data_IF_459497135038
#
_entry.id   IF_459497135038
#
_cell.length_a   1.000
_cell.length_b   1.000
_cell.length_c   1.000
_cell.angle_alpha   90.00
_cell.angle_beta   90.00
_cell.angle_gamma   90.00
#
_symmetry.space_group_name_H-M   'P 1'
#
loop_
_entity.id
_entity.type
_entity.pdbx_description
1 polymer ?
#
# COMPACT_ATOMS: atom_id res chain seq x y z
N UNK A 1 -65.87 12.08 44.54
CA UNK A 1 -64.71 12.24 44.67
C UNK A 1 -64.10 10.82 43.90
N UNK A 2 -63.54 10.95 42.56
CA UNK A 2 -62.02 9.86 42.59
C UNK A 2 -61.41 10.32 41.13
N UNK A 3 -60.53 11.72 41.27
CA UNK A 3 -59.66 12.58 40.77
C UNK A 3 -58.82 11.17 40.24
N UNK A 4 -58.66 10.56 39.12
CA UNK A 4 -57.63 9.77 38.20
C UNK A 4 -56.60 10.80 37.55
N UNK A 5 -55.46 10.52 38.50
CA UNK A 5 -54.10 10.96 37.81
C UNK A 5 -53.83 10.92 36.51
N UNK A 6 -53.71 10.95 35.96
CA UNK A 6 -53.13 10.91 34.32
C UNK A 6 -51.24 10.98 34.93
N UNK A 7 -50.82 10.17 34.94
CA UNK A 7 -49.48 10.22 35.14
C UNK A 7 -48.71 9.66 33.09
N UNK A 8 -48.73 11.04 33.31
CA UNK A 8 -47.95 11.58 32.11
C UNK A 8 -46.26 10.51 32.23
N UNK A 9 -46.53 9.50 31.77
CA UNK A 9 -44.93 8.65 31.85
C UNK A 9 -43.86 9.18 30.67
N UNK A 10 -42.82 9.44 31.20
CA UNK A 10 -42.22 10.31 30.23
C UNK A 10 -42.01 9.30 28.93
N UNK A 11 -42.71 9.82 28.03
CA UNK A 11 -42.19 9.49 26.70
C UNK A 11 -41.22 10.15 26.03
N UNK A 12 -39.54 9.29 26.39
CA UNK A 12 -38.32 9.05 25.66
C UNK A 12 -38.62 9.32 24.70
N UNK A 13 -38.27 11.10 24.40
CA UNK A 13 -38.44 11.56 22.94
C UNK A 13 -37.41 11.13 21.90
N UNK A 14 -37.85 10.34 20.99
CA UNK A 14 -37.30 9.59 20.16
C UNK A 14 -35.66 10.43 19.55
N UNK A 15 -36.12 11.18 19.23
CA UNK A 15 -34.81 12.13 18.15
C UNK A 15 -34.02 12.76 19.50
N UNK A 16 -34.31 12.86 20.68
CA UNK A 16 -33.11 12.77 21.91
C UNK A 16 -32.27 11.53 21.81
N UNK A 17 -33.23 10.09 21.81
CA UNK A 17 -31.91 8.92 21.92
C UNK A 17 -31.30 9.12 20.77
N UNK A 18 -32.11 9.08 19.31
CA UNK A 18 -31.18 9.12 18.27
C UNK A 18 -30.39 9.81 18.11
N UNK A 19 -30.75 11.27 18.83
CA UNK A 19 -29.42 12.19 18.73
C UNK A 19 -28.21 11.92 19.97
N UNK A 20 -28.12 11.03 20.72
CA UNK A 20 -27.41 10.62 22.18
C UNK A 20 -26.82 9.11 21.20
N UNK A 21 -27.60 8.37 20.45
CA UNK A 21 -26.93 7.47 19.74
C UNK A 21 -26.06 7.54 18.91
N UNK A 22 -26.11 8.56 18.04
CA UNK A 22 -25.80 9.41 16.96
C UNK A 22 -24.23 9.35 17.88
N UNK A 23 -24.24 10.35 18.51
CA UNK A 23 -23.07 10.62 19.41
C UNK A 23 -21.96 9.98 19.98
N UNK A 24 -22.90 8.58 20.58
CA UNK A 24 -21.66 7.47 20.48
C UNK A 24 -21.46 7.10 20.15
N UNK A 25 -22.10 6.37 18.43
CA UNK A 25 -21.76 5.82 16.95
C UNK A 25 -20.62 6.41 17.12
N UNK A 26 -20.40 8.26 16.39
CA UNK A 26 -19.59 8.70 15.96
C UNK A 26 -18.30 8.42 17.04
N UNK A 27 -18.27 8.23 18.58
CA UNK A 27 -17.58 8.71 19.37
C UNK A 27 -16.36 7.52 19.25
N UNK A 28 -17.23 6.10 19.18
CA UNK A 28 -16.93 4.89 18.83
C UNK A 28 -15.85 4.65 17.90
N UNK A 29 -16.76 5.52 16.62
CA UNK A 29 -15.84 5.34 15.47
C UNK A 29 -14.65 5.96 15.31
N UNK A 30 -14.80 7.24 15.99
CA UNK A 30 -13.27 7.78 16.42
C UNK A 30 -12.63 7.40 16.92
N UNK A 31 -13.00 6.43 17.89
CA UNK A 31 -11.81 5.98 19.02
C UNK A 31 -11.17 4.50 18.18
N UNK A 32 -12.22 3.73 17.11
CA UNK A 32 -11.64 2.56 16.50
C UNK A 32 -10.45 2.90 15.28
N UNK A 33 -10.98 4.37 14.40
CA UNK A 33 -10.28 5.31 13.93
C UNK A 33 -9.08 5.34 14.10
N UNK A 34 -8.42 5.59 15.64
CA UNK A 34 -7.16 5.94 16.13
C UNK A 34 -6.75 4.51 16.71
N UNK A 35 -7.26 3.77 17.03
CA UNK A 35 -6.88 2.07 17.08
C UNK A 35 -6.04 1.32 16.01
N UNK A 36 -7.14 1.72 14.85
CA UNK A 36 -6.66 1.14 13.14
C UNK A 36 -5.50 2.07 12.54
N UNK A 37 -5.74 2.95 12.74
CA UNK A 37 -4.92 3.73 12.34
C UNK A 37 -4.07 4.71 12.70
N UNK A 38 -2.86 3.78 14.05
CA UNK A 38 -2.06 4.36 14.62
C UNK A 38 -1.18 5.58 13.69
N UNK A 39 -1.39 6.79 13.97
CA UNK A 39 -0.71 7.79 13.03
C UNK A 39 1.32 7.53 12.92
N UNK A 40 1.64 6.37 13.75
CA UNK A 40 2.81 6.25 13.48
C UNK A 40 2.61 4.77 13.00
N UNK A 41 2.13 4.30 12.62
CA UNK A 41 1.84 2.66 11.75
C UNK A 41 1.59 2.88 10.57
N UNK A 42 3.24 2.68 9.67
CA UNK A 42 3.76 3.19 8.68
C UNK A 42 3.63 1.21 8.34
N UNK A 43 2.75 0.35 6.87
CA UNK A 43 2.89 -0.39 6.46
C UNK A 43 4.32 -0.61 6.02
N UNK A 44 5.26 -1.14 6.22
CA UNK A 44 6.28 -1.23 5.59
C UNK A 44 6.25 -2.30 4.04
N UNK A 45 6.69 -2.57 3.10
CA UNK A 45 7.07 -3.51 2.63
C UNK A 45 8.21 -4.79 3.05
N UNK A 46 7.75 -6.00 2.96
CA UNK A 46 8.92 -6.38 3.20
C UNK A 46 10.67 -6.83 2.32
N UNK A 47 11.71 -7.36 2.30
CA UNK A 47 12.56 -7.41 1.71
C UNK A 47 12.43 -8.54 0.39
N UNK A 48 12.73 -8.68 -0.10
CA UNK A 48 13.02 -9.28 -1.61
C UNK A 48 14.44 -10.38 -1.51
N UNK A 49 14.30 -12.05 -1.56
CA UNK A 49 14.92 -12.41 -1.89
C UNK A 49 16.02 -12.38 -3.37
N UNK A 50 16.72 -12.60 -3.69
CA UNK A 50 17.75 -12.41 -4.95
C UNK A 50 17.03 -13.17 -6.29
N UNK A 51 15.86 -14.18 -6.04
CA UNK A 51 15.46 -14.66 -6.76
C UNK A 51 14.35 -13.47 -7.20
N UNK A 52 13.75 -13.21 -6.14
CA UNK A 52 12.29 -12.05 -6.51
C UNK A 52 13.80 -11.30 -6.82
N UNK A 53 14.24 -10.10 -6.24
CA UNK A 53 14.86 -9.09 -6.79
C UNK A 53 15.07 -9.18 -8.56
N UNK A 54 16.01 -10.22 -8.83
CA UNK A 54 16.51 -10.66 -10.21
C UNK A 54 15.31 -10.68 -11.01
N UNK A 55 14.06 -10.84 -10.63
CA UNK A 55 13.25 -11.02 -11.41
C UNK A 55 12.46 -9.22 -11.56
N UNK A 56 12.20 -8.84 -10.97
CA UNK A 56 11.62 -7.23 -10.22
C UNK A 56 12.51 -6.71 -11.61
N UNK A 57 14.14 -7.00 -11.50
CA UNK A 57 14.98 -5.92 -12.05
C UNK A 57 15.16 -6.38 -13.72
N UNK A 58 14.90 -7.72 -14.05
CA UNK A 58 14.85 -8.44 -15.44
C UNK A 58 16.08 -9.09 -15.66
N UNK A 59 16.61 -9.40 -14.83
CA UNK A 59 18.13 -9.53 -14.57
C UNK A 59 18.47 -11.53 -14.32
N UNK A 60 19.14 -12.17 -14.76
CA UNK A 60 20.09 -13.16 -14.06
C UNK A 60 20.16 -13.39 -12.93
N UNK A 61 19.76 -14.32 -11.43
CA UNK A 61 20.08 -14.12 -10.02
C UNK A 61 21.77 -14.12 -10.32
N UNK A 62 22.75 -15.04 -10.81
CA UNK A 62 24.12 -15.04 -11.13
C UNK A 62 24.44 -13.92 -11.36
N UNK A 63 23.84 -12.80 -12.31
CA UNK A 63 24.30 -11.12 -13.08
C UNK A 63 24.44 -10.61 -11.59
N UNK A 64 22.86 -11.15 -11.10
CA UNK A 64 22.72 -9.90 -10.07
C UNK A 64 23.60 -9.88 -8.50
N UNK A 65 24.15 -11.37 -8.38
CA UNK A 65 25.22 -11.66 -7.34
C UNK A 65 26.68 -10.37 -7.54
N UNK A 66 26.86 -10.73 -8.85
CA UNK A 66 27.98 -10.21 -9.16
C UNK A 66 27.88 -9.03 -9.57
N UNK A 67 26.69 -8.16 -9.29
CA UNK A 67 26.67 -6.46 -9.50
C UNK A 67 26.50 -6.25 -7.85
N UNK A 68 25.99 -7.05 -7.02
CA UNK A 68 26.09 -6.74 -5.85
C UNK A 68 27.07 -6.90 -4.86
N UNK A 69 28.40 -7.58 -5.87
CA UNK A 69 29.80 -8.25 -5.42
C UNK A 69 30.52 -7.04 -5.71
N UNK A 70 29.97 -5.84 -6.50
CA UNK A 70 30.77 -5.48 -7.19
C UNK A 70 30.18 -3.70 -6.57
N UNK A 71 29.75 -3.75 -5.27
CA UNK A 71 29.29 -2.78 -4.44
C UNK A 71 27.62 -2.24 -4.88
N UNK A 72 27.47 -2.50 -5.37
CA UNK A 72 26.08 -2.04 -6.22
C UNK A 72 24.32 -2.50 -5.48
N UNK A 73 24.90 -3.69 -4.71
CA UNK A 73 23.81 -4.72 -3.47
C UNK A 73 23.49 -3.98 -2.31
N UNK A 74 23.00 -4.56 -1.57
CA UNK A 74 22.55 -4.49 0.12
C UNK A 74 23.84 -5.43 0.27
N UNK A 75 24.46 -5.33 1.45
CA UNK A 75 25.29 -6.09 2.74
C UNK A 75 24.62 -7.47 3.10
N UNK A 76 25.56 -8.37 2.78
CA UNK A 76 24.86 -9.59 2.98
C UNK A 76 24.45 -9.89 4.36
N UNK A 77 23.71 -10.46 5.04
CA UNK A 77 23.67 -11.12 6.37
C UNK A 77 24.39 -11.65 6.86
N UNK A 78 24.43 -12.25 8.18
CA UNK A 78 25.36 -12.73 9.19
C UNK A 78 25.16 -14.05 8.32
N UNK A 79 24.34 -14.51 7.62
CA UNK A 79 24.21 -16.33 6.81
C UNK A 79 25.01 -16.11 5.25
N UNK A 80 25.15 -14.78 5.03
CA UNK A 80 26.05 -14.28 3.76
C UNK A 80 24.91 -14.65 2.91
N UNK A 81 23.52 -14.60 2.99
CA UNK A 81 22.34 -14.08 2.14
C UNK A 81 21.78 -12.62 2.31
N UNK A 82 21.82 -12.30 0.96
CA UNK A 82 21.37 -10.79 0.72
C UNK A 82 19.94 -10.76 0.26
N UNK A 83 19.18 -9.61 1.24
CA UNK A 83 17.45 -9.20 0.92
C UNK A 83 17.95 -7.76 0.61
N UNK A 84 16.92 -7.22 -0.55
CA UNK A 84 16.97 -6.62 -1.31
C UNK A 84 15.28 -5.53 -0.81
N UNK A 85 16.05 -4.16 -0.59
CA UNK A 85 14.92 -3.73 -0.51
C UNK A 85 13.96 -2.91 -1.88
N UNK A 86 13.38 -2.62 -1.88
CA UNK A 86 12.83 -1.86 -3.06
C UNK A 86 13.43 -0.71 -3.93
N UNK A 87 14.14 0.07 -2.98
CA UNK A 87 15.90 1.06 -3.37
C UNK A 87 16.86 0.51 -3.65
N UNK A 88 17.13 -0.52 -3.35
CA UNK A 88 18.30 -1.39 -3.90
C UNK A 88 18.01 -2.02 -5.35
N UNK A 89 16.76 -2.11 -5.27
CA UNK A 89 16.74 -2.66 -6.55
C UNK A 89 16.16 -1.41 -7.21
N UNK A 90 16.27 -0.62 -7.32
CA UNK A 90 15.97 0.78 -7.98
C UNK A 90 17.24 1.52 -8.45
N UNK A 91 18.30 1.46 -7.01
CA UNK A 91 19.62 1.69 -7.54
C UNK A 91 20.16 1.14 -8.20
N UNK A 92 19.99 -0.70 -8.39
CA UNK A 92 20.14 -1.24 -9.19
C UNK A 92 20.15 -1.40 -10.85
N UNK A 93 19.26 -1.14 -11.14
CA UNK A 93 18.08 -0.34 -11.96
C UNK A 93 18.62 0.46 -12.67
N UNK A 94 19.46 1.95 -11.98
CA UNK A 94 20.15 3.02 -12.21
C UNK A 94 21.90 2.84 -13.22
N UNK A 95 22.26 1.96 -12.19
CA UNK A 95 23.88 1.58 -12.21
C UNK A 95 23.89 0.66 -14.04
N UNK A 96 23.01 -0.36 -13.82
CA UNK A 96 22.24 -1.01 -14.72
C UNK A 96 22.53 -0.30 -15.69
N UNK A 97 21.55 0.41 -16.56
CA UNK A 97 21.29 1.54 -16.77
C UNK A 97 22.40 2.51 -17.43
N UNK A 98 23.23 2.52 -16.67
CA UNK A 98 24.36 3.89 -16.57
C UNK A 98 25.52 2.77 -17.72
N UNK A 99 25.98 1.32 -16.80
CA UNK A 99 26.73 0.83 -17.42
C UNK A 99 26.31 0.29 -19.10
N UNK A 100 25.13 0.29 -19.44
CA UNK A 100 24.69 -0.05 -20.50
C UNK A 100 24.41 0.94 -21.34
N UNK A 101 24.55 1.94 -21.05
CA UNK A 101 24.86 3.45 -22.17
C UNK A 101 23.14 3.82 -23.14
N UNK A 102 22.22 2.84 -22.25
CA UNK A 102 20.97 2.62 -23.16
C UNK A 102 19.70 2.70 -22.08
N UNK A 103 18.75 3.46 -21.64
CA UNK A 103 17.92 3.12 -20.82
C UNK A 103 16.93 1.83 -20.76
N UNK A 104 17.19 0.94 -20.26
CA UNK A 104 16.30 -0.45 -20.34
C UNK A 104 16.24 -0.81 -19.17
N UNK A 105 17.00 -0.40 -18.07
CA UNK A 105 16.31 -1.02 -16.79
C UNK A 105 15.56 -0.11 -15.94
N UNK A 106 15.69 1.30 -16.19
CA UNK A 106 14.58 2.21 -15.39
C UNK A 106 13.59 2.27 -16.51
N UNK A 107 12.05 1.50 -16.22
CA UNK A 107 10.68 1.65 -16.34
C UNK A 107 10.06 3.05 -16.70
N UNK A 108 10.67 4.58 -16.86
CA UNK A 108 10.07 5.43 -16.34
C UNK A 108 9.78 6.00 -17.80
N UNK A 109 8.46 6.85 -18.02
CA UNK A 109 7.91 7.33 -19.63
C UNK A 109 9.64 8.82 -19.39
N UNK A 110 9.44 9.17 -20.54
CA UNK A 110 10.96 9.52 -21.26
C UNK A 110 9.77 11.21 -21.81
N UNK A 111 10.89 12.06 -21.93
CA UNK A 111 10.09 13.51 -22.81
C UNK A 111 10.04 13.28 -24.23
N UNK A 112 8.73 13.74 -24.53
CA UNK A 112 8.16 13.53 -25.43
C UNK A 112 7.57 12.34 -25.85
N UNK A 113 6.82 10.99 -24.87
CA UNK A 113 7.00 10.15 -25.24
C UNK A 113 5.13 10.49 -24.43
N UNK A 114 3.84 10.09 -25.25
CA UNK A 114 2.78 10.13 -24.91
C UNK A 114 2.51 9.38 -23.74
N UNK A 115 1.86 10.15 -22.96
CA UNK A 115 1.41 9.32 -21.21
C UNK A 115 0.55 8.30 -21.73
N UNK A 116 1.17 7.39 -21.22
CA UNK A 116 -0.05 5.79 -21.08
C UNK A 116 -1.49 5.70 -20.11
N UNK A 117 -2.36 5.50 -20.45
CA UNK A 117 -3.47 5.74 -19.38
C UNK A 117 -4.03 4.40 -19.29
N UNK A 118 -3.95 3.79 -18.52
CA UNK A 118 -4.84 2.21 -17.90
C UNK A 118 -5.87 2.30 -17.33
N UNK A 119 -7.11 1.96 -17.90
CA UNK A 119 -8.20 1.96 -17.12
C UNK A 119 -8.53 0.59 -16.44
N UNK A 120 -8.45 0.35 -15.56
CA UNK A 120 -8.91 -1.25 -14.67
C UNK A 120 -10.43 -1.52 -14.46
N UNK A 121 -11.07 -1.64 -15.91
CA UNK A 121 -12.72 -1.75 -15.41
C UNK A 121 -13.42 -3.15 -15.10
N UNK A 122 -14.47 -3.41 -14.95
CA UNK A 122 -15.45 -3.86 -14.31
C UNK A 122 -16.80 -4.21 -13.98
N UNK A 123 -17.72 -4.63 -14.40
CA UNK A 123 -19.22 -4.29 -14.54
C UNK A 123 -19.79 -4.65 -13.18
N UNK A 124 -18.83 -5.61 -12.23
CA UNK A 124 -20.09 -6.06 -11.29
C UNK A 124 -19.35 -5.18 -10.42
N UNK A 125 -20.06 -5.12 -8.72
CA UNK A 125 -19.23 -4.55 -7.90
C UNK A 125 -19.09 -6.20 -7.20
N UNK A 126 -17.72 -5.27 -6.05
CA UNK A 126 -16.83 -6.75 -5.01
C UNK A 126 -15.82 -7.03 -6.56
N UNK A 127 -15.55 -6.41 -7.29
CA UNK A 127 -14.88 -7.11 -8.55
C UNK A 127 -13.25 -6.63 -8.38
N UNK A 128 -12.97 -6.08 -6.90
CA UNK A 128 -11.60 -5.79 -6.55
C UNK A 128 -10.91 -4.62 -7.73
N UNK A 129 -11.95 -4.39 -8.59
CA UNK A 129 -11.10 -3.28 -9.33
C UNK A 129 -9.98 -2.26 -8.42
N UNK A 130 -10.42 -1.88 -7.66
CA UNK A 130 -9.47 -0.54 -6.90
C UNK A 130 -8.44 -1.48 -6.65
N UNK A 131 -8.51 -2.34 -5.62
CA UNK A 131 -7.25 -3.20 -5.25
C UNK A 131 -6.70 -3.83 -6.38
N UNK A 132 -6.78 -4.57 -7.41
CA UNK A 132 -5.93 -4.37 -8.98
C UNK A 132 -5.76 -3.38 -9.44
N UNK A 133 -6.03 -2.22 -9.34
CA UNK A 133 -5.36 -0.88 -9.79
C UNK A 133 -4.85 -0.41 -8.68
N UNK A 134 -3.98 -0.27 -7.49
CA UNK A 134 -3.53 -0.71 -6.85
C UNK A 134 -2.25 -1.59 -6.94
N UNK A 135 -2.27 -2.51 -7.04
CA UNK A 135 -1.90 -3.42 -6.96
C UNK A 135 -0.49 -3.96 -8.25
N UNK A 136 -1.53 -2.92 -9.60
CA UNK A 136 -0.93 -3.08 -11.00
C UNK A 136 -0.11 -1.71 -10.89
N UNK A 137 -0.34 -0.63 -10.05
CA UNK A 137 0.69 0.35 -10.28
C UNK A 137 2.03 0.23 -9.35
N UNK A 138 1.89 -1.08 -7.97
CA UNK A 138 3.15 -1.35 -7.32
C UNK A 138 4.01 -2.42 -8.07
N UNK A 139 3.37 -2.99 -8.70
CA UNK A 139 3.91 -3.99 -9.88
C UNK A 139 4.95 -3.11 -11.20
N UNK A 140 4.22 -2.43 -11.38
CA UNK A 140 4.79 -1.13 -12.78
C UNK A 140 6.43 -0.32 -12.19
N UNK A 141 5.60 0.06 -10.89
CA UNK A 141 6.69 1.09 -9.99
C UNK A 141 8.22 0.32 -10.05
#
# INVERSE_FOLDING_TARGET
MLQTSIQSGEQEHLPSMLSADSLELSRQLQLHQQKIFPPNSQKAIRNFSPAEASYYIGIGEGYLRQVASEGYGPEPLANGRRMYTPDDMGRIRQTLDEKNGSPKYVPNRRPGEKLQVIAVMNFKGGSAKTTTSAHLAQYLA
#
